data_IF_202317953323
#
_entry.id   IF_202317953323
#
_cell.length_a   1.000
_cell.length_b   1.000
_cell.length_c   1.000
_cell.angle_alpha   90.00
_cell.angle_beta   90.00
_cell.angle_gamma   90.00
#
_symmetry.space_group_name_H-M   'P 1'
#
loop_
_entity.id
_entity.type
_entity.pdbx_description
1 polymer ?
#
# COMPACT_ATOMS: atom_id res chain seq x y z
N UNK A 1 -18.81 -27.53 10.50
CA UNK A 1 -18.12 -27.40 9.14
C UNK A 1 -17.68 -25.89 9.40
N UNK A 2 -16.08 -25.92 9.66
CA UNK A 2 -15.82 -24.81 9.28
C UNK A 2 -15.63 -24.10 7.44
N UNK A 3 -16.48 -23.11 6.98
CA UNK A 3 -16.30 -22.45 6.23
C UNK A 3 -14.69 -22.23 6.02
N UNK A 4 -14.22 -22.85 4.97
CA UNK A 4 -12.80 -22.37 4.20
C UNK A 4 -13.00 -21.07 3.63
N UNK A 5 -12.49 -20.12 4.07
CA UNK A 5 -12.89 -18.61 3.50
C UNK A 5 -12.08 -18.46 2.18
N UNK A 6 -13.03 -18.64 0.62
CA UNK A 6 -12.23 -18.57 -0.35
C UNK A 6 -11.17 -17.46 -0.13
N UNK A 7 -9.80 -17.82 -0.06
CA UNK A 7 -8.57 -16.79 -0.11
C UNK A 7 -8.78 -15.98 -1.79
N UNK A 8 -9.24 -14.90 -1.21
CA UNK A 8 -9.17 -14.27 -3.21
C UNK A 8 -7.39 -14.32 -3.44
N UNK A 9 -6.48 -14.35 -4.35
CA UNK A 9 -5.53 -13.89 -5.02
C UNK A 9 -5.71 -12.42 -6.22
N UNK A 10 -5.18 -11.73 -5.85
CA UNK A 10 -5.25 -10.95 -7.16
C UNK A 10 -4.40 -11.43 -8.08
N UNK A 11 -5.39 -10.93 -8.87
CA UNK A 11 -4.22 -11.62 -10.39
C UNK A 11 -3.23 -10.49 -10.84
N UNK A 12 -2.18 -10.90 -11.01
CA UNK A 12 -1.12 -9.92 -11.17
C UNK A 12 -0.84 -9.52 -12.58
N UNK A 13 -0.89 -8.80 -13.68
CA UNK A 13 -0.21 -8.55 -14.49
C UNK A 13 1.03 -7.88 -14.55
N UNK A 14 2.24 -8.49 -15.26
CA UNK A 14 3.36 -8.12 -15.55
C UNK A 14 3.74 -6.72 -15.99
N UNK A 15 4.04 -5.52 -15.78
CA UNK A 15 4.60 -4.43 -16.19
C UNK A 15 6.15 -4.38 -16.91
N UNK A 16 6.96 -4.63 -15.53
CA UNK A 16 8.02 -4.63 -15.82
C UNK A 16 9.32 -5.11 -14.91
N UNK A 17 10.88 -5.26 -15.32
CA UNK A 17 11.48 -6.01 -14.42
C UNK A 17 13.04 -4.95 -14.58
N UNK A 18 13.13 -4.58 -13.62
CA UNK A 18 14.43 -3.46 -13.10
C UNK A 18 15.20 -3.23 -12.08
N UNK A 19 16.55 -3.14 -12.05
CA UNK A 19 17.41 -3.64 -10.81
C UNK A 19 16.88 -4.57 -10.41
N UNK A 20 16.40 -5.88 -10.82
CA UNK A 20 16.55 -7.52 -9.65
C UNK A 20 14.89 -6.97 -9.01
N UNK A 21 13.99 -6.21 -9.42
CA UNK A 21 12.73 -5.89 -8.85
C UNK A 21 11.67 -5.96 -10.52
N UNK A 22 10.94 -7.16 -9.84
CA UNK A 22 9.58 -7.08 -10.87
C UNK A 22 8.35 -6.25 -10.44
N UNK A 23 8.16 -4.90 -11.05
CA UNK A 23 6.54 -4.97 -11.05
C UNK A 23 5.40 -4.91 -11.45
N UNK A 24 4.08 -5.44 -11.19
CA UNK A 24 2.90 -5.84 -11.79
C UNK A 24 2.22 -5.46 -11.43
N UNK A 25 0.88 -4.92 -12.20
CA UNK A 25 -0.44 -4.24 -11.97
C UNK A 25 -1.49 -5.53 -11.32
N UNK A 26 -2.67 -4.86 -10.42
CA UNK A 26 -3.84 -5.64 -10.07
C UNK A 26 -4.88 -4.83 -10.57
N UNK A 27 -5.69 -4.62 -11.38
CA UNK A 27 -7.39 -4.00 -10.30
C UNK A 27 -7.70 -4.45 -9.50
N UNK A 28 -7.57 -5.62 -8.62
CA UNK A 28 -7.99 -6.52 -7.54
C UNK A 28 -7.27 -5.63 -6.25
N UNK A 29 -7.75 -5.90 -5.30
CA UNK A 29 -7.48 -5.63 -4.25
C UNK A 29 -7.10 -7.01 -3.50
N UNK A 30 -5.67 -7.00 -2.93
CA UNK A 30 -4.97 -8.32 -2.05
C UNK A 30 -6.06 -8.63 -0.66
N UNK A 31 -6.62 -7.79 -0.02
CA UNK A 31 -7.27 -7.45 0.60
C UNK A 31 -8.72 -6.81 0.13
N UNK A 32 -10.11 -7.17 0.55
CA UNK A 32 -10.84 -6.79 0.55
C UNK A 32 -12.01 -4.94 0.05
N UNK A 33 -10.67 -4.78 0.52
CA UNK A 33 -11.00 -2.88 1.18
C UNK A 33 -11.66 -2.05 -0.03
N UNK A 34 -10.92 -2.64 -1.52
CA UNK A 34 -11.74 -2.07 -2.81
C UNK A 34 -11.73 -0.64 -2.97
N UNK A 35 -11.24 0.18 -2.16
CA UNK A 35 -10.91 1.59 -2.64
C UNK A 35 -10.27 1.82 -3.41
N UNK A 36 -9.28 1.46 -4.20
CA UNK A 36 -7.82 1.77 -4.61
C UNK A 36 -8.51 1.69 -6.14
N UNK A 37 -8.30 2.42 -7.35
CA UNK A 37 -8.50 2.63 -8.65
C UNK A 37 -7.55 1.42 -8.98
N UNK A 38 -6.31 1.14 -8.84
CA UNK A 38 -5.27 0.34 -8.82
C UNK A 38 -4.05 -0.34 -7.62
N UNK A 39 -3.56 -1.16 -7.96
CA UNK A 39 -3.00 -1.92 -6.99
C UNK A 39 -1.57 -2.09 -7.65
N UNK A 40 -0.54 -1.60 -7.27
CA UNK A 40 1.09 -1.91 -7.66
C UNK A 40 2.23 -2.65 -6.86
N UNK A 41 1.72 -3.73 -7.37
CA UNK A 41 3.24 -4.95 -6.92
C UNK A 41 4.35 -4.67 -7.06
N UNK A 42 5.46 -4.42 -6.17
CA UNK A 42 7.26 -4.33 -6.70
C UNK A 42 7.31 -6.00 -5.50
N UNK A 43 8.23 -6.75 -6.54
CA UNK A 43 8.23 -7.90 -5.83
C UNK A 43 10.33 -7.87 -6.36
N UNK A 44 11.31 -8.35 -5.41
CA UNK A 44 12.40 -8.40 -5.34
C UNK A 44 13.02 -9.69 -4.94
N UNK A 45 12.82 -10.76 -5.79
CA UNK A 45 13.34 -12.24 -4.99
C UNK A 45 14.51 -12.18 -4.70
N UNK A 46 15.43 -11.32 -5.06
CA UNK A 46 17.05 -11.79 -4.62
C UNK A 46 17.15 -10.68 -3.37
N UNK A 47 15.82 -9.89 -3.73
CA UNK A 47 16.51 -8.61 -2.01
C UNK A 47 15.19 -8.90 -0.87
N UNK A 48 14.26 -9.75 -1.24
CA UNK A 48 13.36 -10.43 0.06
C UNK A 48 12.11 -9.74 -0.09
N UNK A 49 12.62 -8.11 -0.93
CA UNK A 49 11.63 -7.19 -0.80
C UNK A 49 10.25 -7.40 -1.16
N UNK A 50 9.04 -7.12 -0.66
CA UNK A 50 7.53 -6.93 -1.47
C UNK A 50 6.87 -5.33 -0.75
N UNK A 51 6.15 -4.72 -2.23
CA UNK A 51 6.02 -3.60 -1.79
C UNK A 51 4.53 -3.71 -2.17
N UNK A 52 3.26 -3.46 -1.84
CA UNK A 52 2.30 -3.69 -2.13
C UNK A 52 1.77 -1.71 -2.06
N UNK A 53 1.42 -1.44 -3.69
CA UNK A 53 1.01 0.42 -3.78
C UNK A 53 -0.62 0.16 -3.82
N UNK A 54 -1.41 0.91 -3.24
CA UNK A 54 -2.90 1.16 -3.38
C UNK A 54 -3.05 3.08 -4.01
N UNK A 55 -2.96 2.73 -5.10
CA UNK A 55 -3.11 3.57 -5.54
C UNK A 55 -4.35 4.75 -6.08
N UNK A 56 -4.82 5.67 -5.40
CA UNK A 56 -6.35 6.46 -5.27
C UNK A 56 -6.38 7.60 -6.68
N UNK A 57 -6.85 7.35 -7.73
CA UNK A 57 -6.92 8.75 -8.94
C UNK A 57 -8.36 8.97 -8.41
N UNK A 58 -8.28 10.59 -8.69
CA UNK A 58 -9.84 11.08 -8.69
C UNK A 58 -10.85 11.27 -7.52
N UNK A 59 -10.31 11.49 -6.21
CA UNK A 59 -11.14 11.57 -5.23
C UNK A 59 -12.21 12.27 -4.72
N UNK A 60 -13.21 11.93 -5.36
CA UNK A 60 -14.20 12.24 -4.80
C UNK A 60 -14.64 12.03 -3.27
N UNK A 61 -14.15 11.29 -2.57
CA UNK A 61 -13.94 11.12 -1.13
C UNK A 61 -12.73 11.14 -0.44
N UNK A 62 -13.15 12.38 0.07
CA UNK A 62 -12.13 13.75 1.04
C UNK A 62 -10.71 12.40 1.43
N UNK A 63 -9.63 12.57 0.76
CA UNK A 63 -8.49 12.09 1.33
C UNK A 63 -8.31 11.49 2.58
N UNK A 64 -8.82 12.99 3.47
CA UNK A 64 -8.94 12.61 4.93
C UNK A 64 -9.46 11.62 5.16
N UNK A 65 -10.26 11.16 4.55
CA UNK A 65 -11.37 9.84 5.33
C UNK A 65 -10.10 8.41 5.36
N UNK A 66 -9.13 8.63 4.70
CA UNK A 66 -8.31 7.22 4.71
C UNK A 66 -7.19 7.35 4.96
N UNK A 67 -7.08 8.89 5.43
CA UNK A 67 -5.89 8.90 6.56
C UNK A 67 -6.03 9.10 8.11
N UNK A 68 -7.40 9.63 8.10
CA UNK A 68 -8.14 9.40 9.32
C UNK A 68 -8.17 8.05 10.09
N UNK A 69 -8.64 6.61 9.40
CA UNK A 69 -8.98 5.55 9.35
C UNK A 69 -7.29 4.76 9.71
N UNK A 70 -6.49 5.41 8.61
CA UNK A 70 -4.80 4.64 9.06
C UNK A 70 -4.51 5.69 10.57
N UNK A 71 -4.69 7.14 11.08
CA UNK A 71 -4.34 7.09 12.06
C UNK A 71 -5.16 6.71 13.13
N UNK A 72 -6.46 6.56 13.13
CA UNK A 72 -7.08 5.49 14.34
C UNK A 72 -6.40 4.42 14.61
N UNK A 73 -6.09 3.54 13.57
CA UNK A 73 -5.36 2.56 13.39
C UNK A 73 -4.01 2.59 14.33
N UNK A 74 -3.26 3.39 13.50
CA UNK A 74 -1.64 3.76 13.97
C UNK A 74 -1.40 4.32 14.27
N UNK A 75 -1.49 5.30 15.20
CA UNK A 75 -1.14 6.45 15.38
C UNK A 75 -0.92 8.11 14.83
N UNK A 76 -0.53 8.64 15.14
CA UNK A 76 -0.36 9.75 14.01
C UNK A 76 0.69 9.80 13.57
N UNK A 77 0.98 9.89 12.73
CA UNK A 77 2.30 9.78 11.41
C UNK A 77 3.26 10.37 11.83
N UNK A 78 4.61 10.14 10.98
CA UNK A 78 5.57 11.06 10.76
C UNK A 78 5.63 11.74 9.71
N UNK A 79 6.31 12.79 9.32
CA UNK A 79 6.06 13.76 8.03
C UNK A 79 7.27 12.80 7.13
N UNK A 80 6.95 12.57 6.09
CA UNK A 80 8.38 11.82 5.23
C UNK A 80 9.03 12.77 4.30
N UNK A 81 10.10 12.98 4.92
CA UNK A 81 10.93 14.25 4.45
C UNK A 81 11.57 14.05 2.93
N UNK A 82 11.41 12.91 2.45
CA UNK A 82 11.71 12.28 0.92
C UNK A 82 11.12 13.05 0.24
N UNK A 83 9.77 13.23 0.91
CA UNK A 83 8.61 13.30 -0.25
C UNK A 83 7.59 14.71 -0.01
N UNK A 84 7.99 16.04 -0.83
CA UNK A 84 7.26 17.19 -0.71
C UNK A 84 5.33 16.55 -0.34
N UNK A 85 4.50 16.27 0.85
CA UNK A 85 3.55 15.79 1.34
C UNK A 85 3.53 14.75 1.46
N UNK A 86 4.66 14.17 1.76
CA UNK A 86 4.17 12.26 2.37
C UNK A 86 4.28 12.01 4.23
N UNK A 87 3.73 11.08 4.10
CA UNK A 87 4.19 10.47 5.50
C UNK A 87 3.83 9.14 5.87
N UNK A 88 4.50 8.66 6.72
CA UNK A 88 4.88 7.33 7.31
C UNK A 88 4.68 7.01 8.62
N UNK A 89 4.40 5.81 8.77
CA UNK A 89 4.33 4.66 9.69
C UNK A 89 5.52 3.43 9.51
N UNK A 90 6.32 3.22 10.27
CA UNK A 90 7.05 2.30 10.45
C UNK A 90 6.79 1.38 11.92
N UNK A 91 7.51 0.08 11.46
CA UNK A 91 7.76 -0.82 12.31
C UNK A 91 8.54 -0.46 13.51
N UNK A 92 9.44 0.31 13.61
CA UNK A 92 11.03 1.01 14.83
C UNK A 92 9.80 2.18 15.73
N UNK A 93 8.69 2.53 15.10
CA UNK A 93 8.40 3.74 15.76
C UNK A 93 6.64 3.21 16.41
N UNK A 94 6.35 2.23 15.31
CA UNK A 94 4.82 2.20 15.64
C UNK A 94 4.48 0.54 15.41
N UNK A 95 3.60 0.08 16.59
CA UNK A 95 2.57 -1.00 15.98
C UNK A 95 1.47 -1.30 15.13
N UNK A 96 2.73 -1.89 13.86
CA UNK A 96 1.58 -2.28 12.28
C UNK A 96 1.25 -3.64 12.34
N UNK A 97 0.08 -3.98 11.74
CA UNK A 97 -0.39 -5.45 11.46
C UNK A 97 1.25 -6.23 11.15
N UNK A 98 0.51 -7.29 11.31
CA UNK A 98 2.00 -8.10 11.27
C UNK A 98 2.43 -8.68 9.84
N UNK A 99 3.78 -8.36 9.72
CA UNK A 99 4.75 -8.74 8.40
C UNK A 99 4.77 -6.96 7.59
N UNK A 100 3.83 -6.21 8.12
CA UNK A 100 4.37 -4.57 7.84
C UNK A 100 5.70 -4.00 8.35
N UNK A 101 6.82 -3.36 7.43
CA UNK A 101 7.81 -3.06 7.37
C UNK A 101 7.66 -1.49 8.05
N UNK A 102 6.55 -0.94 7.08
CA UNK A 102 6.20 0.43 6.95
C UNK A 102 4.78 0.54 5.92
N UNK A 103 4.18 1.34 6.51
CA UNK A 103 2.79 2.21 5.77
C UNK A 103 3.11 3.70 5.18
N UNK A 104 3.76 4.08 3.62
CA UNK A 104 4.04 5.30 3.26
C UNK A 104 2.51 5.93 3.00
N UNK A 105 2.77 6.99 2.74
CA UNK A 105 1.41 7.86 2.07
C UNK A 105 1.59 8.76 1.59
N UNK A 106 1.66 9.37 -0.45
CA UNK A 106 2.07 10.12 -0.82
C UNK A 106 0.36 10.85 -1.34
N UNK A 107 1.16 12.51 -1.26
CA UNK A 107 -0.57 13.23 -1.80
C UNK A 107 -0.03 13.43 -2.93
N UNK A 108 -0.57 13.81 -4.27
CA UNK A 108 -0.14 14.43 -5.27
C UNK A 108 -1.63 15.48 -5.74
N UNK A 109 -0.87 16.52 -6.22
CA UNK A 109 -2.54 17.42 -6.76
C UNK A 109 -2.68 18.42 -5.57
N UNK A 110 -3.73 19.12 -5.96
CA UNK A 110 -4.20 20.27 -4.54
C UNK A 110 -5.80 20.29 -4.76
N UNK A 111 -6.41 20.25 -3.52
CA UNK A 111 -7.49 20.32 -3.37
C UNK A 111 -8.86 21.00 -4.38
N UNK A 112 -9.63 20.42 -4.54
CA UNK A 112 -10.17 18.98 -4.21
C UNK A 112 -9.86 17.61 -4.61
N UNK A 113 -9.03 17.88 -5.66
CA UNK A 113 -8.60 16.66 -6.64
C UNK A 113 -7.24 16.17 -6.09
N UNK A 114 -7.30 15.92 -5.16
CA UNK A 114 -5.88 15.58 -4.59
C UNK A 114 -5.85 13.56 -4.69
N UNK A 115 -5.07 13.21 -5.46
CA UNK A 115 -4.55 11.56 -5.34
C UNK A 115 -3.46 11.29 -4.32
N UNK A 116 -3.95 9.98 -4.05
CA UNK A 116 -3.21 9.22 -2.95
C UNK A 116 -2.84 7.77 -3.25
N UNK A 117 -1.02 8.11 -2.88
CA UNK A 117 -0.28 6.30 -3.18
C UNK A 117 -0.21 6.16 -1.81
N UNK A 118 -0.71 4.74 -1.67
CA UNK A 118 -0.26 4.16 -0.09
C UNK A 118 0.22 2.68 -0.59
N UNK A 119 1.70 3.12 0.06
CA UNK A 119 2.38 1.65 0.03
C UNK A 119 2.65 1.21 1.42
N UNK A 120 2.46 -0.06 1.41
CA UNK A 120 2.26 -1.11 2.30
C UNK A 120 4.26 -2.22 2.07
N UNK A 121 4.76 -1.40 2.52
CA UNK A 121 6.12 -2.42 2.59
C UNK A 121 5.78 -3.84 3.45
N UNK A 122 6.29 -5.10 3.14
CA UNK A 122 6.43 -6.56 3.65
C UNK A 122 7.39 -6.88 4.14
N UNK A 123 7.90 -7.19 5.66
CA UNK A 123 9.35 -7.89 6.05
C UNK A 123 9.71 -9.48 5.19
N UNK A 124 9.06 -10.04 4.31
CA UNK A 124 9.47 -10.69 3.49
C UNK A 124 8.19 -10.79 1.90
N UNK A 125 8.73 -11.31 1.40
CA UNK A 125 7.81 -11.70 -0.03
C UNK A 125 6.99 -12.89 0.21
N UNK A 126 7.17 -13.49 0.95
CA UNK A 126 6.06 -15.20 1.18
C UNK A 126 4.45 -14.22 2.28
N UNK A 127 4.44 -13.08 2.61
CA UNK A 127 3.64 -12.54 3.38
C UNK A 127 2.98 -11.31 2.35
N UNK A 128 3.65 -11.22 1.48
CA UNK A 128 2.96 -10.44 0.18
C UNK A 128 1.33 -11.34 -0.83
N UNK A 129 0.27 -11.29 0.13
CA UNK A 129 -0.97 -11.58 0.04
C UNK A 129 -2.01 -10.85 -0.51
#
# INVERSE_FOLDING_TARGET
>A
MRAQGLRHFAVLEHLSTKDGRTTYLSSQAPDTSGYADSYYYVIGSTTGLCAVSAAVNNVRTSPGSILHTLTEKYGLPVKDESTPWGVIWSADQYTLDEDLESIRVVFSGAEPEVGIMIQANYISAQSCR
#
